data_IF_925300354344
#
_entry.id   IF_925300354344
#
_cell.length_a   1.000
_cell.length_b   1.000
_cell.length_c   1.000
_cell.angle_alpha   90.00
_cell.angle_beta   90.00
_cell.angle_gamma   90.00
#
_symmetry.space_group_name_H-M   'P 1'
#
loop_
_entity.id
_entity.type
_entity.pdbx_description
1 polymer ?
#
# COMPACT_ATOMS: atom_id res chain seq x y z
N UNK A 1 18.42 8.15 7.76
CA UNK A 1 17.90 6.99 6.56
C UNK A 1 16.69 7.70 5.91
N UNK A 2 15.85 9.08 6.13
CA UNK A 2 14.68 9.55 5.94
C UNK A 2 14.67 10.11 4.53
N UNK A 3 15.82 10.63 3.86
CA UNK A 3 15.71 11.42 2.70
C UNK A 3 15.15 10.07 1.70
N UNK A 4 15.78 9.29 1.62
CA UNK A 4 15.53 7.94 0.64
C UNK A 4 14.27 7.81 0.41
N UNK A 5 13.34 7.26 1.67
CA UNK A 5 12.31 7.10 1.77
C UNK A 5 11.16 8.36 1.73
N UNK A 6 11.61 9.47 2.00
CA UNK A 6 10.73 10.64 1.42
C UNK A 6 10.37 10.75 -0.03
N UNK A 7 11.49 10.48 -1.03
CA UNK A 7 11.41 10.89 -2.42
C UNK A 7 10.92 9.41 -2.96
N UNK A 8 10.96 8.28 -2.13
CA UNK A 8 10.12 6.94 -2.53
C UNK A 8 8.69 7.26 -2.55
N UNK A 9 8.22 7.83 -1.67
CA UNK A 9 6.86 8.14 -1.30
C UNK A 9 6.51 9.40 -2.61
N UNK A 10 7.29 10.22 -2.89
CA UNK A 10 7.18 10.84 -3.91
C UNK A 10 6.98 10.54 -5.22
N UNK A 11 7.69 9.78 -5.62
CA UNK A 11 7.68 8.81 -6.69
C UNK A 11 6.36 8.01 -7.02
N UNK A 12 6.04 7.54 -5.84
CA UNK A 12 4.46 6.29 -5.95
C UNK A 12 3.59 7.40 -5.76
N UNK A 13 3.45 8.55 -5.44
CA UNK A 13 2.36 9.62 -5.71
C UNK A 13 2.01 10.08 -6.99
N UNK A 14 3.87 10.27 -7.62
CA UNK A 14 3.36 10.87 -8.96
C UNK A 14 3.15 9.50 -10.10
N UNK A 15 3.58 8.39 -9.68
CA UNK A 15 2.82 6.66 -10.48
C UNK A 15 1.43 7.32 -10.21
N UNK A 16 0.49 7.22 -9.08
CA UNK A 16 -0.69 6.78 -8.64
C UNK A 16 -1.19 8.71 -9.57
N UNK A 17 -0.94 10.02 -10.02
CA UNK A 17 -1.84 10.48 -10.44
C UNK A 17 -1.60 10.85 -11.76
N UNK A 18 -0.09 10.20 -12.54
CA UNK A 18 0.41 9.39 -13.67
C UNK A 18 -1.15 8.95 -14.53
N UNK A 19 -1.17 8.02 -13.30
CA UNK A 19 -2.51 6.59 -13.60
C UNK A 19 -3.77 7.16 -13.34
N UNK A 20 -4.10 7.66 -12.24
CA UNK A 20 -5.36 8.57 -12.53
C UNK A 20 -5.46 9.55 -13.53
N UNK A 21 -4.95 10.24 -13.82
CA UNK A 21 -5.41 11.49 -14.70
C UNK A 21 -4.59 11.41 -15.79
N UNK A 22 -4.02 9.91 -16.67
CA UNK A 22 -4.06 9.54 -17.56
C UNK A 22 -2.76 10.33 -18.62
N UNK A 23 -1.62 11.26 -17.28
CA UNK A 23 -0.39 12.01 -17.86
C UNK A 23 0.49 11.03 -18.64
N UNK A 24 0.74 11.46 -19.29
CA UNK A 24 1.75 10.68 -20.06
C UNK A 24 2.94 11.91 -20.50
N UNK A 25 2.84 12.98 -20.46
CA UNK A 25 4.04 14.10 -20.35
C UNK A 25 4.88 14.10 -19.49
N UNK A 26 6.34 14.18 -19.14
CA UNK A 26 6.74 14.87 -18.33
C UNK A 26 6.56 16.39 -17.83
N UNK A 27 6.40 17.13 -18.46
CA UNK A 27 6.65 18.66 -18.12
C UNK A 27 4.98 18.53 -17.32
N UNK A 28 4.15 18.07 -17.99
CA UNK A 28 2.60 18.01 -16.79
C UNK A 28 3.03 16.78 -15.49
N UNK A 29 3.54 15.97 -15.91
CA UNK A 29 3.61 15.06 -14.49
C UNK A 29 4.51 16.18 -13.67
N UNK A 30 5.95 16.92 -13.78
CA UNK A 30 6.70 17.74 -12.86
C UNK A 30 6.08 18.85 -12.14
N UNK A 31 5.08 19.40 -12.93
CA UNK A 31 4.43 20.19 -12.76
C UNK A 31 3.45 19.71 -11.20
N UNK A 32 3.32 19.08 -10.86
CA UNK A 32 2.37 18.21 -9.75
C UNK A 32 3.37 18.41 -8.18
N UNK A 33 5.05 17.92 -8.86
CA UNK A 33 6.15 18.34 -7.72
C UNK A 33 7.49 18.79 -8.06
N UNK A 34 7.20 20.01 -8.34
CA UNK A 34 8.48 21.12 -9.66
C UNK A 34 9.63 21.01 -8.63
N UNK A 35 10.13 20.57 -7.05
CA UNK A 35 10.73 20.10 -6.82
C UNK A 35 11.67 18.68 -6.72
N UNK A 36 10.90 17.79 -7.42
CA UNK A 36 11.34 16.50 -7.61
C UNK A 36 12.37 16.71 -8.91
N UNK A 37 13.45 15.93 -8.92
CA UNK A 37 14.51 15.78 -9.75
C UNK A 37 13.75 14.79 -11.16
N UNK A 38 13.87 15.55 -11.82
CA UNK A 38 13.65 14.87 -13.47
C UNK A 38 13.46 13.97 -13.84
N UNK A 39 14.54 12.82 -13.70
CA UNK A 39 14.97 11.55 -13.75
C UNK A 39 13.68 11.12 -12.55
N UNK A 40 13.76 11.43 -11.42
CA UNK A 40 12.36 10.26 -11.13
C UNK A 40 11.09 10.64 -10.96
N UNK A 41 10.98 11.71 -12.46
CA UNK A 41 9.53 12.28 -12.31
C UNK A 41 9.41 11.34 -13.97
N UNK A 42 11.04 10.74 -14.67
CA UNK A 42 10.85 10.43 -16.10
C UNK A 42 10.58 8.55 -15.07
N UNK A 43 10.76 8.14 -13.73
CA UNK A 43 11.13 6.97 -13.56
C UNK A 43 9.16 6.82 -13.06
N UNK A 44 8.51 8.12 -12.13
CA UNK A 44 7.46 7.53 -12.36
C UNK A 44 6.45 7.23 -13.41
N UNK A 45 6.93 8.20 -14.78
CA UNK A 45 5.75 8.14 -16.08
C UNK A 45 6.78 6.73 -16.66
N UNK A 46 7.58 6.12 -16.61
CA UNK A 46 7.86 4.23 -16.49
C UNK A 46 6.85 3.77 -15.92
N UNK A 47 7.07 4.05 -14.72
CA UNK A 47 6.13 2.84 -14.27
C UNK A 47 4.60 2.99 -14.53
N UNK A 48 4.60 4.00 -14.63
CA UNK A 48 2.99 3.95 -15.02
C UNK A 48 2.81 3.21 -16.29
N UNK A 49 3.63 3.49 -17.48
CA UNK A 49 3.66 3.08 -18.73
C UNK A 49 3.40 1.63 -18.58
N UNK A 50 4.50 0.82 -17.44
CA UNK A 50 4.35 -0.73 -17.13
C UNK A 50 2.72 -0.97 -16.71
N UNK A 51 1.87 -0.18 -16.16
CA UNK A 51 0.44 -0.90 -15.88
C UNK A 51 -0.07 -0.37 -17.40
N UNK A 52 0.11 0.46 -17.85
CA UNK A 52 -0.43 0.13 -19.59
C UNK A 52 -0.09 -0.34 -20.66
N UNK A 53 1.15 -0.71 -20.25
CA UNK A 53 1.05 -1.60 -21.43
C UNK A 53 1.54 -2.96 -21.21
N UNK A 54 2.51 -3.62 -20.01
CA UNK A 54 2.38 -5.33 -19.53
C UNK A 54 1.57 -5.88 -19.96
N UNK A 55 1.42 -7.29 -20.34
CA UNK A 55 0.56 -7.62 -20.65
C UNK A 55 -0.27 -8.45 -19.35
N UNK A 56 0.23 -8.56 -18.19
CA UNK A 56 0.04 -9.40 -16.90
C UNK A 56 -1.16 -8.38 -16.69
N UNK A 57 -1.06 -7.10 -16.57
CA UNK A 57 -1.81 -6.31 -16.24
C UNK A 57 -3.60 -6.16 -16.84
N UNK A 58 -3.19 -6.18 -17.87
CA UNK A 58 -4.07 -6.15 -19.22
C UNK A 58 -5.74 -6.91 -18.75
N UNK A 59 -5.81 -7.79 -18.10
CA UNK A 59 -7.49 -8.16 -17.54
C UNK A 59 -7.73 -7.02 -16.87
N UNK A 60 -7.03 -6.47 -15.71
CA UNK A 60 -7.49 -5.63 -14.45
C UNK A 60 -7.38 -4.41 -15.53
N UNK A 61 -6.81 -3.63 -16.41
CA UNK A 61 -7.07 -2.94 -17.22
C UNK A 61 -9.02 -2.65 -17.73
N UNK A 62 -8.77 -3.47 -18.54
CA UNK A 62 -10.17 -4.03 -19.22
C UNK A 62 -11.22 -4.39 -18.45
N UNK A 63 -10.99 -5.20 -17.29
CA UNK A 63 -12.27 -5.19 -16.08
C UNK A 63 -12.52 -4.23 -15.51
N UNK A 64 -12.36 -3.11 -15.64
CA UNK A 64 -12.30 -1.93 -14.26
C UNK A 64 -12.69 -1.33 -14.80
N UNK A 65 -13.94 -0.80 -13.54
CA UNK A 65 -15.28 -0.51 -13.69
C UNK A 65 -15.09 1.51 -13.28
N UNK A 66 -14.04 1.53 -11.99
CA UNK A 66 -13.67 3.29 -11.46
C UNK A 66 -12.51 2.54 -11.40
N UNK A 67 -11.81 4.01 -10.66
CA UNK A 67 -10.42 4.45 -10.54
C UNK A 67 -10.67 5.32 -9.40
N UNK A 68 -9.45 5.45 -8.47
CA UNK A 68 -9.34 6.27 -7.10
C UNK A 68 -10.69 6.49 -6.29
N UNK A 69 -11.51 5.10 -6.12
CA UNK A 69 -12.65 4.63 -5.95
C UNK A 69 -12.69 5.40 -4.16
N UNK A 70 -13.30 6.14 -3.58
CA UNK A 70 -13.96 6.64 -2.61
C UNK A 70 -14.54 5.85 -1.88
N UNK A 71 -14.38 5.32 -0.96
CA UNK A 71 -15.45 4.84 -0.11
C UNK A 71 -15.21 4.69 1.44
N UNK A 72 -15.99 3.76 2.36
CA UNK A 72 -15.56 3.84 3.74
C UNK A 72 -16.28 2.36 4.17
N UNK A 73 -15.40 2.21 5.32
CA UNK A 73 -15.45 1.00 5.85
C UNK A 73 -15.61 1.20 7.49
N UNK A 74 -16.73 0.71 8.30
CA UNK A 74 -17.23 0.55 9.26
C UNK A 74 -16.68 -0.65 9.63
N UNK A 75 -15.70 -0.41 10.82
CA UNK A 75 -15.11 -1.71 12.07
C UNK A 75 -15.45 -1.08 13.27
N UNK A 76 -16.92 -1.85 13.56
CA UNK A 76 -17.63 -1.11 14.89
C UNK A 76 -17.75 0.16 14.91
N UNK A 77 -17.39 0.67 15.85
CA UNK A 77 -17.45 2.45 16.06
C UNK A 77 -16.76 3.15 15.20
N UNK A 78 -15.61 2.28 14.86
CA UNK A 78 -14.24 3.17 14.24
C UNK A 78 -15.10 3.01 12.41
N UNK A 79 -14.51 4.23 11.68
CA UNK A 79 -14.75 4.89 10.50
C UNK A 79 -13.28 5.04 9.70
N UNK A 80 -13.24 3.97 8.75
CA UNK A 80 -12.04 3.85 7.64
C UNK A 80 -12.26 4.58 6.52
N UNK A 81 -11.88 5.65 6.31
CA UNK A 81 -11.93 6.15 4.61
C UNK A 81 -11.16 5.38 3.79
N UNK A 82 -11.18 5.10 2.89
CA UNK A 82 -10.37 4.38 1.29
C UNK A 82 -10.64 4.97 0.32
N UNK A 83 -9.66 4.83 -0.05
CA UNK A 83 -9.18 5.15 -1.33
C UNK A 83 -9.25 3.79 -2.39
N UNK A 84 -9.33 3.60 -3.19
CA UNK A 84 -9.13 2.59 -3.70
C UNK A 84 -8.36 2.69 -5.82
N UNK A 85 -7.65 2.47 -5.92
CA UNK A 85 -6.64 3.13 -7.13
C UNK A 85 -7.52 2.68 -8.23
N UNK A 86 -7.57 1.13 -8.25
CA UNK A 86 -9.23 0.60 -9.04
C UNK A 86 -9.77 -0.42 -8.72
N UNK A 87 -11.04 -0.44 -8.96
CA UNK A 87 -12.16 -1.68 -8.49
C UNK A 87 -12.44 -1.83 -10.07
N UNK A 88 -12.66 -3.22 -10.19
CA UNK A 88 -13.04 -3.79 -11.13
C UNK A 88 -15.11 -4.46 -10.51
N UNK A 89 -15.23 -5.58 -11.57
CA UNK A 89 -16.42 -6.06 -10.94
C UNK A 89 -17.00 -7.09 -10.23
N UNK A 90 -15.45 -7.77 -9.55
CA UNK A 90 -15.11 -8.45 -8.69
C UNK A 90 -13.87 -8.24 -7.88
N UNK A 91 -13.09 -7.59 -7.84
CA UNK A 91 -11.96 -7.36 -7.48
C UNK A 91 -11.83 -5.60 -7.38
N UNK A 92 -10.83 -5.67 -5.93
CA UNK A 92 -9.81 -4.45 -6.09
C UNK A 92 -8.64 -4.29 -6.86
N UNK A 93 -7.43 -3.41 -6.80
CA UNK A 93 -6.40 -3.37 -6.95
C UNK A 93 -5.96 -1.86 -6.61
N UNK A 94 -4.40 -1.72 -6.04
CA UNK A 94 -3.84 -1.37 -5.13
C UNK A 94 -2.29 -1.18 -6.02
N UNK A 95 -1.96 0.06 -6.90
CA UNK A 95 -0.58 0.07 -7.43
C UNK A 95 0.88 0.31 -6.36
N UNK A 96 1.80 -0.22 -6.10
CA UNK A 96 3.11 -0.61 -5.52
C UNK A 96 4.14 -0.34 -6.29
N UNK A 97 4.75 0.42 -6.09
CA UNK A 97 6.01 1.19 -6.71
C UNK A 97 7.55 0.48 -5.68
N UNK A 98 6.92 0.04 -4.80
CA UNK A 98 8.07 -0.67 -3.54
C UNK A 98 9.77 -1.39 -4.10
N UNK A 99 10.48 -1.33 -3.35
CA UNK A 99 11.73 -1.90 -4.08
C UNK A 99 11.74 -3.48 -3.89
N UNK A 100 10.98 -3.51 -2.63
CA UNK A 100 10.41 -5.04 -2.94
C UNK A 100 9.39 -5.57 -2.84
N UNK A 101 9.22 -7.28 -2.85
CA UNK A 101 7.77 -7.63 -3.21
C UNK A 101 7.39 -8.23 -1.90
N UNK A 102 6.17 -7.51 -1.10
CA UNK A 102 6.30 -7.99 0.28
C UNK A 102 4.86 -7.88 0.33
N UNK A 103 3.85 -8.57 -0.24
CA UNK A 103 2.29 -8.93 -0.01
C UNK A 103 1.86 -8.33 1.38
N UNK A 104 2.04 -9.17 2.67
CA UNK A 104 1.99 -9.36 4.13
C UNK A 104 2.15 -7.82 4.62
N UNK A 105 2.46 -6.75 3.79
CA UNK A 105 2.75 -5.36 4.31
C UNK A 105 1.48 -5.01 4.13
N UNK A 106 1.05 -5.08 3.05
CA UNK A 106 -0.43 -4.65 2.42
C UNK A 106 -1.66 -5.14 2.47
N UNK A 107 -1.90 -6.87 2.86
CA UNK A 107 -2.82 -6.91 3.31
C UNK A 107 -4.23 -6.69 4.03
N UNK A 108 -3.46 -6.00 4.90
CA UNK A 108 -4.96 -5.04 6.25
C UNK A 108 -5.58 -4.42 4.96
N UNK A 109 -5.06 -3.52 4.52
CA UNK A 109 -5.41 -2.13 3.47
C UNK A 109 -6.16 -2.52 2.54
N UNK A 110 -5.49 -3.70 1.54
CA UNK A 110 -6.56 -4.38 0.65
C UNK A 110 -7.41 -5.61 1.10
N UNK A 111 -7.43 -5.96 2.82
CA UNK A 111 -8.30 -6.57 3.09
C UNK A 111 -9.88 -5.16 3.41
N UNK A 112 -8.94 -3.92 3.65
CA UNK A 112 -10.07 -2.65 3.73
C UNK A 112 -10.92 -2.57 2.71
N UNK A 113 -10.27 -2.63 1.86
CA UNK A 113 -10.48 -2.20 0.63
C UNK A 113 -11.82 -3.23 -0.70
N UNK A 114 -11.31 -4.81 -0.33
CA UNK A 114 -12.60 -5.35 -0.63
C UNK A 114 -13.63 -5.40 0.37
N UNK A 115 -13.65 -5.72 1.42
CA UNK A 115 -14.75 -5.16 2.40
C UNK A 115 -15.53 -3.92 2.11
N UNK A 116 -14.98 -2.90 2.35
CA UNK A 116 -15.69 -2.06 1.82
C UNK A 116 -16.16 -1.37 0.25
N UNK A 117 -15.89 -2.22 -0.63
CA UNK A 117 -16.34 -2.40 -2.09
C UNK A 117 -17.23 -3.75 -1.99
N UNK A 118 -17.21 -4.63 -1.57
CA UNK A 118 -17.89 -5.87 -1.70
C UNK A 118 -17.20 -6.67 -2.34
N UNK A 119 -16.04 -6.50 -2.52
CA UNK A 119 -14.96 -7.31 -4.23
C UNK A 119 -14.43 -8.68 -3.47
N UNK A 120 -14.25 -9.40 -3.83
CA UNK A 120 -13.86 -10.83 -3.10
C UNK A 120 -12.47 -11.29 -3.47
N UNK A 121 -11.52 -10.59 -4.19
CA UNK A 121 -10.28 -10.93 -4.58
C UNK A 121 -9.86 -9.27 -4.56
N UNK A 122 -8.41 -9.29 -3.98
CA UNK A 122 -7.64 -7.84 -4.24
C UNK A 122 -6.02 -8.24 -4.72
N UNK A 123 -6.09 -7.27 -5.15
CA UNK A 123 -4.66 -7.41 -6.31
C UNK A 123 -3.84 -6.10 -5.59
N UNK A 124 -2.14 -6.56 -5.51
CA UNK A 124 -1.16 -5.39 -6.09
C UNK A 124 -0.38 -5.91 -7.00
N UNK A 125 -0.30 -4.72 -7.41
CA UNK A 125 0.24 -4.76 -9.24
C UNK A 125 1.79 -4.13 -8.60
N UNK A 126 2.75 -4.53 -8.86
CA UNK A 126 4.20 -4.37 -8.21
C UNK A 126 4.99 -3.81 -9.73
N UNK A 127 4.80 -2.40 -9.70
CA UNK A 127 4.94 -2.06 -10.95
C UNK A 127 6.74 -1.82 -11.41
N UNK A 128 7.45 -2.18 -10.39
CA UNK A 128 8.72 -2.01 -10.43
C UNK A 128 9.45 -3.61 -11.01
N UNK A 129 8.12 -4.08 -10.73
CA UNK A 129 8.91 -5.94 -10.83
C UNK A 129 8.16 -6.59 -11.51
N UNK A 130 7.18 -5.69 -12.71
CA UNK A 130 5.93 -6.24 -13.57
C UNK A 130 5.48 -7.82 -12.72
N UNK A 131 4.84 -7.57 -11.50
CA UNK A 131 4.22 -8.55 -10.95
C UNK A 131 3.25 -8.42 -10.42
N UNK A 132 1.89 -8.79 -10.48
CA UNK A 132 0.50 -9.20 -10.03
C UNK A 132 0.64 -10.35 -8.75
N UNK A 133 -0.23 -9.61 -8.02
CA UNK A 133 -0.01 -10.54 -6.44
C UNK A 133 -1.48 -9.97 -6.64
N UNK A 134 -2.11 -11.43 -5.89
CA UNK A 134 -3.67 -11.48 -5.61
C UNK A 134 -3.56 -12.29 -4.66
N UNK A 135 -4.39 -11.64 -3.20
CA UNK A 135 -4.58 -12.01 -2.36
C UNK A 135 -6.42 -12.97 -2.30
N UNK A 136 -6.59 -14.33 -1.96
CA UNK A 136 -7.54 -15.01 -1.98
C UNK A 136 -8.55 -14.52 -1.07
N UNK A 137 -9.59 -15.24 -1.08
CA UNK A 137 -10.69 -14.72 -0.29
C UNK A 137 -10.63 -15.23 1.37
N UNK A 138 -9.79 -16.66 1.22
CA UNK A 138 -8.86 -16.91 2.51
C UNK A 138 -8.18 -16.29 3.47
N UNK A 139 -7.16 -15.96 2.27
CA UNK A 139 -6.15 -14.66 3.27
C UNK A 139 -7.04 -13.33 3.33
N UNK A 140 -8.00 -13.12 2.50
CA UNK A 140 -8.03 -11.55 3.32
C UNK A 140 -9.90 -12.14 4.05
N UNK A 141 -9.95 -12.83 4.66
CA UNK A 141 -10.63 -13.06 5.83
C UNK A 141 -9.82 -13.47 7.23
N UNK A 142 -8.76 -14.12 7.10
CA UNK A 142 -7.76 -14.20 7.90
C UNK A 142 -7.21 -12.90 8.21
N UNK A 143 -6.88 -11.74 7.14
CA UNK A 143 -6.78 -10.05 7.80
C UNK A 143 -7.82 -9.75 8.55
N UNK A 144 -8.87 -9.55 7.84
CA UNK A 144 -9.82 -8.88 8.75
C UNK A 144 -10.36 -9.73 10.42
N UNK A 145 -9.99 -11.12 9.96
CA UNK A 145 -10.00 -11.38 12.13
C UNK A 145 -9.00 -10.14 12.70
N UNK A 146 -7.57 -10.59 11.68
CA UNK A 146 -6.83 -9.32 12.61
C UNK A 146 -7.02 -8.18 12.73
N UNK A 147 -7.58 -7.20 12.01
CA UNK A 147 -8.32 -5.89 11.81
C UNK A 147 -9.23 -5.91 12.93
N UNK A 148 -10.06 -6.65 12.85
CA UNK A 148 -10.86 -6.59 14.24
C UNK A 148 -10.44 -6.91 15.62
N UNK A 149 -9.35 -7.50 15.57
CA UNK A 149 -8.38 -7.53 16.95
C UNK A 149 -7.99 -6.58 17.04
N UNK A 150 -7.25 -5.40 16.17
CA UNK A 150 -6.55 -4.36 16.49
C UNK A 150 -7.95 -3.61 16.61
N UNK A 151 -8.99 -2.94 15.68
CA UNK A 151 -9.72 -2.00 16.11
C UNK A 151 -10.73 -2.39 17.40
N UNK A 152 -10.53 -3.67 18.00
CA UNK A 152 -10.93 -3.59 19.74
C UNK A 152 -10.03 -2.96 20.08
N UNK A 153 -9.09 -3.23 19.89
CA UNK A 153 -7.81 -2.80 20.71
C UNK A 153 -7.70 -1.09 20.70
N UNK A 154 -8.01 -0.44 19.64
CA UNK A 154 -8.02 0.49 19.93
C UNK A 154 -9.24 1.47 20.53
N UNK A 155 -10.32 0.51 20.18
CA UNK A 155 -11.37 0.95 20.63
C UNK A 155 -11.63 1.33 22.58
N UNK A 156 -10.72 0.14 22.90
CA UNK A 156 -10.33 -0.16 24.16
C UNK A 156 -9.37 0.82 24.70
N UNK A 157 -8.41 1.66 24.11
CA UNK A 157 -7.56 2.21 24.22
C UNK A 157 -6.15 1.07 24.65
N UNK A 158 -6.27 -0.08 24.28
CA UNK A 158 -4.93 -0.96 24.24
C UNK A 158 -4.21 -1.37 23.11
N UNK A 159 -3.34 -0.65 23.34
CA UNK A 159 -1.91 -0.29 22.43
C UNK A 159 -0.76 -1.24 22.88
N UNK A 160 -0.77 -2.69 23.40
CA UNK A 160 0.08 -3.73 23.36
C UNK A 160 1.85 -3.16 22.58
N UNK A 161 2.79 -3.22 23.13
CA UNK A 161 4.18 -3.18 22.16
C UNK A 161 3.94 -4.49 21.75
N UNK A 162 5.14 -4.50 20.38
CA UNK A 162 4.97 -5.79 19.46
C UNK A 162 6.20 -5.39 19.44
N UNK A 163 7.50 -5.56 20.43
CA UNK A 163 9.07 -5.77 20.10
C UNK A 163 9.59 -6.87 19.10
N UNK A 164 10.24 -6.15 18.51
CA UNK A 164 10.57 -7.05 17.55
C UNK A 164 12.16 -6.40 16.95
N UNK A 165 13.59 -7.03 17.01
CA UNK A 165 14.91 -6.49 16.47
C UNK A 165 14.89 -5.39 15.06
N UNK A 166 13.86 -5.69 14.21
CA UNK A 166 13.57 -4.66 13.18
C UNK A 166 12.80 -3.48 13.91
N UNK A 167 11.83 -3.44 14.18
CA UNK A 167 10.93 -2.78 15.46
C UNK A 167 11.59 -1.77 15.70
N UNK A 168 12.15 -2.48 16.71
CA UNK A 168 13.09 -1.85 17.70
C UNK A 168 14.20 -0.85 17.82
N UNK A 169 15.25 -1.74 16.62
CA UNK A 169 16.31 -0.62 16.22
C UNK A 169 16.08 0.50 15.56
N UNK A 170 14.57 0.68 14.97
CA UNK A 170 14.10 2.11 14.48
C UNK A 170 13.27 2.87 15.46
N UNK A 171 13.04 2.20 16.49
CA UNK A 171 12.23 3.36 17.13
C UNK A 171 13.41 4.23 17.89
N UNK A 172 12.36 4.92 18.12
CA UNK A 172 13.45 6.33 18.87
C UNK A 172 13.05 6.49 20.50
N UNK A 173 12.53 5.13 20.88
CA UNK A 173 12.66 4.87 22.53
C UNK A 173 13.12 3.81 22.49
N UNK A 174 14.04 3.14 21.44
CA UNK A 174 14.39 1.75 21.80
C UNK A 174 15.20 1.75 23.04
N UNK A 175 16.34 3.33 23.33
CA UNK A 175 17.12 2.77 24.86
C UNK A 175 16.25 2.94 25.71
N UNK A 176 15.10 3.25 26.35
CA UNK A 176 14.34 3.41 27.37
C UNK A 176 13.25 2.75 27.24
N UNK A 177 13.15 1.56 26.41
CA UNK A 177 12.06 1.08 26.49
C UNK A 177 12.31 -0.58 27.05
N UNK A 178 11.65 -0.66 28.10
CA UNK A 178 11.71 -1.91 28.70
C UNK A 178 11.65 -3.18 27.82
N UNK A 179 10.58 -3.16 27.12
CA UNK A 179 10.26 -3.95 25.94
C UNK A 179 11.06 -4.63 24.86
N UNK A 180 12.53 -3.32 24.64
CA UNK A 180 13.16 -3.80 23.41
C UNK A 180 13.85 -4.85 22.79
N UNK A 181 13.75 -5.19 21.92
CA UNK A 181 14.78 -6.34 21.49
C UNK A 181 15.93 -5.74 21.04
N UNK A 182 17.05 -6.27 21.45
CA UNK A 182 18.48 -6.06 21.21
C UNK A 182 18.67 -7.36 19.76
N UNK A 183 19.19 -7.27 18.40
CA UNK A 183 19.51 -8.35 17.90
C UNK A 183 20.50 -8.55 18.43
N UNK A 184 21.05 -10.08 18.90
CA UNK A 184 22.48 -10.93 19.25
C UNK A 184 22.75 -11.10 20.61
N UNK A 185 21.48 -10.75 21.67
CA UNK A 185 21.56 -10.94 23.17
C UNK A 185 20.67 -12.25 23.03
N UNK A 186 21.64 -13.68 23.61
CA UNK A 186 21.02 -14.88 23.40
C UNK A 186 20.16 -14.79 24.82
N UNK A 187 19.07 -15.31 24.84
CA UNK A 187 18.37 -15.53 26.21
C UNK A 187 19.73 -16.31 27.31
N UNK A 188 19.66 -16.44 28.09
CA UNK A 188 20.57 -17.07 29.31
C UNK A 188 19.88 -18.22 29.74
#
# INVERSE_FOLDING_TARGET
>A
MGEGEGLARRVGRLVHLALEREIEGEGVLAAFDPSLPLPLVREALSLAARFREEKIYRPLREGAVAREYRTMLRLGPLRIDCVVDLVGEDFVLDYKTDREVLPEHHILQLWAYSEATRRQRAHIAYLRHDRLHTFLPLELRAAGKRCGEIAEGIVAGRFPSRPSAKACSSCPYGEICEEAVIAGVADP
#
